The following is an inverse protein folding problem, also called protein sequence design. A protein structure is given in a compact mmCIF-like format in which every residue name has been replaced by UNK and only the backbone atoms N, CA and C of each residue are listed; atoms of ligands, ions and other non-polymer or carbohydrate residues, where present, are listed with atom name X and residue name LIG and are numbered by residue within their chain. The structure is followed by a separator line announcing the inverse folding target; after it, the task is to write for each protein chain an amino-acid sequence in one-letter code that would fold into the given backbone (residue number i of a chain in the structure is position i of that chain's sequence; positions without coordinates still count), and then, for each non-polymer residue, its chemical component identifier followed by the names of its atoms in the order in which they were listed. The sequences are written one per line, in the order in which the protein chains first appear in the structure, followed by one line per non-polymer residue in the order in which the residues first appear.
data_IF_653438097636
#
_entry.id   IF_653438097636
#
_cell.length_a   1.000
_cell.length_b   1.000
_cell.length_c   1.000
_cell.angle_alpha   90.00
_cell.angle_beta   90.00
_cell.angle_gamma   90.00
#
_symmetry.space_group_name_H-M   'P 1'
#
loop_
_entity.id
_entity.type
_entity.pdbx_description
1 polymer ?
#
# COMPACT_ATOMS: atom_id res chain seq x y z
N UNK A 1 -11.55 26.19 33.77
CA UNK A 1 -12.77 25.25 33.63
C UNK A 1 -12.36 23.99 32.90
N UNK A 2 -12.73 23.06 33.30
CA UNK A 2 -12.10 21.41 32.41
C UNK A 2 -13.12 21.61 31.53
N UNK A 3 -12.97 20.88 30.37
CA UNK A 3 -13.41 20.62 28.69
C UNK A 3 -13.62 19.75 28.74
N UNK A 4 -13.82 19.03 28.14
CA UNK A 4 -13.82 17.90 26.69
C UNK A 4 -13.21 17.95 25.57
N UNK A 5 -12.51 17.20 25.18
CA UNK A 5 -12.07 16.78 23.44
C UNK A 5 -13.30 16.77 22.63
N UNK A 6 -12.96 17.66 21.19
CA UNK A 6 -13.99 17.65 20.52
C UNK A 6 -14.17 16.47 19.44
N UNK A 7 -13.19 15.22 20.38
CA UNK A 7 -13.12 13.96 19.26
C UNK A 7 -12.76 13.13 20.52
N UNK A 8 -13.19 11.52 20.15
CA UNK A 8 -12.97 10.26 20.71
C UNK A 8 -11.47 10.27 20.23
N UNK A 9 -10.72 9.53 20.94
CA UNK A 9 -9.46 8.75 20.75
C UNK A 9 -9.66 7.35 20.27
N UNK A 10 -9.19 7.05 19.45
CA UNK A 10 -9.88 5.66 19.19
C UNK A 10 -8.52 4.68 18.76
N UNK A 11 -7.51 5.02 18.39
CA UNK A 11 -6.69 3.49 18.35
C UNK A 11 -5.28 4.41 18.20
N UNK A 12 -3.99 4.18 18.71
CA UNK A 12 -3.07 4.51 17.99
C UNK A 12 -2.34 3.51 16.55
N UNK A 13 -1.81 4.29 15.62
CA UNK A 13 -1.15 3.57 14.31
C UNK A 13 0.09 4.64 13.92
N UNK A 14 0.77 3.91 12.66
CA UNK A 14 1.87 4.50 12.57
C UNK A 14 1.19 5.43 11.07
N UNK A 15 2.53 6.24 10.75
CA UNK A 15 1.98 6.29 9.52
C UNK A 15 3.63 7.56 9.00
N UNK A 16 3.32 7.86 7.28
CA UNK A 16 4.43 9.08 7.23
C UNK A 16 4.39 10.07 7.15
N UNK A 17 5.30 10.78 7.23
CA UNK A 17 5.47 12.23 6.95
C UNK A 17 5.18 12.75 5.46
N UNK A 18 4.14 13.75 5.07
CA UNK A 18 3.96 13.98 4.03
C UNK A 18 4.82 14.63 3.46
N UNK A 19 6.01 15.41 4.00
CA UNK A 19 7.14 16.40 3.59
C UNK A 19 8.38 15.13 4.07
N UNK A 20 9.15 15.19 4.73
CA UNK A 20 9.67 14.49 4.71
C UNK A 20 10.14 12.98 4.52
N UNK A 21 8.74 12.14 4.63
CA UNK A 21 8.58 10.71 4.61
C UNK A 21 9.06 9.54 5.32
N UNK A 22 9.63 10.21 6.71
CA UNK A 22 9.74 9.78 7.85
C UNK A 22 8.44 8.95 8.63
N UNK A 23 8.91 7.73 8.94
CA UNK A 23 7.87 7.18 9.67
C UNK A 23 7.31 7.97 11.28
N UNK A 24 6.12 8.18 10.99
CA UNK A 24 6.14 8.75 12.93
C UNK A 24 4.63 8.35 13.02
N UNK A 25 4.24 8.40 14.58
CA UNK A 25 3.33 7.76 15.43
C UNK A 25 1.88 8.94 14.47
N UNK A 26 1.03 7.72 14.78
CA UNK A 26 -0.36 8.71 14.54
C UNK A 26 -1.53 8.56 15.03
N UNK A 27 -2.45 9.04 15.78
CA UNK A 27 -3.87 8.46 16.17
C UNK A 27 -4.86 8.76 14.93
N UNK A 28 -5.88 7.72 15.38
CA UNK A 28 -7.24 7.29 14.63
C UNK A 28 -8.18 8.17 15.56
N UNK A 29 -8.87 9.46 14.99
CA UNK A 29 -9.40 9.88 15.56
C UNK A 29 -11.27 10.08 15.31
N UNK A 30 -12.33 10.04 16.36
CA UNK A 30 -13.63 10.01 15.77
C UNK A 30 -14.14 11.31 15.81
N UNK A 31 -14.42 12.61 14.93
CA UNK A 31 -15.08 13.63 15.36
C UNK A 31 -16.41 13.78 14.05
N UNK A 32 -17.00 14.44 14.76
CA UNK A 32 -18.36 14.69 13.50
C UNK A 32 -18.82 13.33 12.88
N UNK A 33 -19.13 12.32 13.16
CA UNK A 33 -18.91 10.54 12.63
C UNK A 33 -17.95 10.69 11.34
N UNK A 34 -17.01 11.22 11.36
CA UNK A 34 -15.66 11.11 10.54
C UNK A 34 -14.82 10.61 11.34
N UNK A 35 -13.60 9.90 10.51
CA UNK A 35 -12.59 9.43 10.69
C UNK A 35 -11.33 10.21 10.72
N UNK A 36 -10.58 10.90 11.34
CA UNK A 36 -9.15 11.55 10.99
C UNK A 36 -7.76 11.27 11.49
N UNK A 37 -7.09 10.62 10.95
CA UNK A 37 -5.61 10.66 10.91
C UNK A 37 -4.97 11.59 11.36
N UNK A 38 -4.44 12.02 12.89
CA UNK A 38 -3.32 13.11 13.72
C UNK A 38 -2.11 12.66 13.76
N UNK A 39 -1.08 13.40 13.10
CA UNK A 39 0.31 13.02 12.97
C UNK A 39 0.80 14.38 13.28
N UNK A 40 2.47 13.84 13.72
CA UNK A 40 3.17 14.75 14.27
C UNK A 40 4.47 14.29 14.11
N UNK A 41 5.23 15.05 12.92
CA UNK A 41 6.54 15.04 12.52
C UNK A 41 7.32 15.92 13.47
N UNK A 42 8.36 15.70 14.00
CA UNK A 42 9.23 16.55 14.70
C UNK A 42 9.69 17.59 14.16
N UNK A 43 10.22 17.41 12.65
CA UNK A 43 10.78 18.29 12.25
C UNK A 43 9.75 19.05 10.96
N UNK A 44 8.33 18.65 10.57
CA UNK A 44 7.57 19.37 9.88
C UNK A 44 5.84 19.30 10.49
N UNK A 45 6.33 19.29 11.75
CA UNK A 45 5.01 20.06 12.49
C UNK A 45 3.92 18.79 12.16
N UNK A 46 2.76 18.87 12.92
CA UNK A 46 1.70 18.39 13.23
C UNK A 46 0.63 18.20 11.25
N UNK A 47 0.03 17.44 11.33
CA UNK A 47 -0.66 17.14 9.88
C UNK A 47 -2.14 16.24 10.55
N UNK A 48 -3.06 16.52 9.60
CA UNK A 48 -4.24 16.11 10.13
C UNK A 48 -4.93 15.81 8.26
N UNK A 49 -5.28 14.49 8.38
CA UNK A 49 -5.98 13.99 7.34
C UNK A 49 -7.59 13.66 7.10
N UNK A 50 -8.85 13.40 6.85
CA UNK A 50 -9.43 12.74 6.94
C UNK A 50 -9.37 11.34 6.12
N UNK A 51 -9.60 9.89 7.35
CA UNK A 51 -9.73 8.62 6.35
C UNK A 51 -10.95 8.03 6.00
N UNK A 52 -11.96 8.07 6.67
CA UNK A 52 -12.74 8.03 6.17
C UNK A 52 -13.69 8.96 7.02
N UNK A 53 -15.04 8.72 5.77
CA UNK A 53 -16.53 9.50 5.70
C UNK A 53 -17.52 9.42 6.95
N UNK A 54 -17.69 7.94 7.21
CA UNK A 54 -18.71 7.34 8.37
C UNK A 54 -17.73 7.00 9.41
N UNK A 55 -17.77 7.20 10.74
CA UNK A 55 -17.33 6.17 11.82
C UNK A 55 -18.03 4.94 12.12
N UNK A 56 -18.97 5.51 12.13
CA UNK A 56 -19.86 3.92 12.88
C UNK A 56 -19.23 3.14 11.56
N UNK A 57 -19.61 3.19 10.38
CA UNK A 57 -19.19 1.91 9.32
C UNK A 57 -17.26 1.89 9.26
N UNK A 58 -16.52 2.62 9.55
CA UNK A 58 -14.98 2.19 9.76
C UNK A 58 -14.55 1.36 11.25
N UNK A 59 -15.69 1.76 11.98
CA UNK A 59 -15.60 0.97 13.28
C UNK A 59 -16.15 -0.80 13.12
N UNK A 60 -17.81 -0.56 12.33
CA UNK A 60 -18.17 -2.04 12.08
C UNK A 60 -17.43 -2.61 11.19
N UNK A 61 -16.87 -2.11 10.24
CA UNK A 61 -15.93 -3.19 9.11
C UNK A 61 -14.77 -3.96 9.72
N UNK A 62 -14.63 -3.45 11.11
CA UNK A 62 -13.18 -4.56 11.70
C UNK A 62 -13.62 -5.76 12.14
N UNK A 63 -15.17 -5.75 12.29
CA UNK A 63 -15.59 -7.40 12.52
C UNK A 63 -15.53 -8.37 11.89
N UNK A 64 -15.13 -7.87 10.52
CA UNK A 64 -15.57 -8.93 9.19
C UNK A 64 -13.49 -9.14 8.80
N UNK A 65 -12.80 -8.64 9.96
CA UNK A 65 -11.14 -9.34 9.42
C UNK A 65 -11.29 -10.22 9.68
N UNK A 66 -10.34 -10.83 8.89
CA UNK A 66 -10.47 -12.09 8.53
C UNK A 66 -8.71 -12.48 8.94
N UNK A 67 -8.59 -13.37 9.31
CA UNK A 67 -6.58 -13.51 9.49
C UNK A 67 -6.13 -13.79 7.74
N UNK A 68 -4.78 -13.04 8.09
CA UNK A 68 -4.31 -13.22 7.07
C UNK A 68 -3.96 -14.46 6.44
N UNK A 69 -3.75 -14.82 5.02
CA UNK A 69 -2.93 -15.82 4.36
C UNK A 69 -1.50 -16.03 4.55
N UNK A 70 -0.61 -16.70 5.16
CA UNK A 70 0.16 -17.01 4.62
C UNK A 70 1.08 -17.42 3.75
N UNK A 71 1.61 -16.94 2.46
CA UNK A 71 2.12 -17.83 1.39
C UNK A 71 3.42 -18.94 1.61
N UNK A 72 3.43 -19.50 0.80
CA UNK A 72 4.29 -21.07 0.46
C UNK A 72 6.06 -20.59 1.07
N UNK A 73 5.90 -19.27 0.54
CA UNK A 73 7.47 -19.04 0.60
C UNK A 73 7.53 -17.18 0.85
N UNK A 74 8.26 -16.79 1.94
CA UNK A 74 8.66 -15.16 1.48
C UNK A 74 10.08 -14.96 0.39
N UNK A 75 9.33 -13.54 -0.08
CA UNK A 75 10.43 -13.41 -1.18
C UNK A 75 11.43 -12.65 -0.40
N UNK A 76 11.62 -12.40 0.88
CA UNK A 76 12.67 -11.17 1.39
C UNK A 76 12.75 -11.27 2.75
N UNK A 77 13.93 -10.77 3.28
CA UNK A 77 14.37 -11.09 4.30
C UNK A 77 13.35 -9.92 5.56
N UNK A 78 13.92 -9.47 6.79
CA UNK A 78 13.50 -8.68 7.46
C UNK A 78 14.83 -7.76 7.70
N UNK A 79 15.05 -6.44 7.72
CA UNK A 79 16.45 -5.54 7.90
C UNK A 79 16.40 -4.60 8.78
N UNK A 80 14.89 -3.91 8.18
CA UNK A 80 14.89 -2.04 8.32
C UNK A 80 13.48 -2.00 9.51
N UNK A 81 12.46 -2.72 8.81
CA UNK A 81 11.10 -3.33 9.31
C UNK A 81 10.24 -2.03 8.05
N UNK A 82 8.99 -2.73 8.41
CA UNK A 82 7.83 -1.81 7.67
C UNK A 82 8.31 -0.59 7.54
N UNK A 83 7.96 0.40 6.82
CA UNK A 83 8.23 0.85 5.24
C UNK A 83 9.19 0.10 4.20
N UNK A 84 10.71 -0.09 5.20
CA UNK A 84 11.96 0.11 4.71
C UNK A 84 12.47 -1.60 3.65
N UNK A 85 11.74 -2.56 4.00
CA UNK A 85 11.57 -3.88 3.97
C UNK A 85 10.52 -4.35 2.56
N UNK A 86 10.12 -3.16 1.95
CA UNK A 86 8.88 -3.59 1.52
C UNK A 86 8.86 -4.57 0.44
N UNK A 87 8.45 -5.63 -0.11
CA UNK A 87 8.27 -7.19 -0.47
C UNK A 87 7.46 -8.37 -0.07
N UNK A 88 7.23 -9.52 -0.31
CA UNK A 88 6.72 -10.02 0.41
C UNK A 88 7.67 -10.89 1.78
N UNK A 89 7.76 -10.64 2.32
CA UNK A 89 8.29 -10.61 3.94
C UNK A 89 7.86 -11.31 4.88
N UNK A 90 8.39 -11.85 5.67
CA UNK A 90 8.05 -12.52 6.89
C UNK A 90 7.19 -11.65 7.74
N UNK A 91 7.52 -10.45 7.88
CA UNK A 91 6.17 -8.79 8.58
C UNK A 91 4.79 -8.90 7.61
N UNK A 92 4.98 -9.28 6.26
CA UNK A 92 3.70 -9.17 5.51
C UNK A 92 3.02 -10.27 6.01
N UNK A 93 1.74 -9.60 6.45
CA UNK A 93 0.33 -10.40 7.01
C UNK A 93 -0.24 -11.22 5.91
N UNK A 94 -0.10 -11.08 4.83
CA UNK A 94 -1.04 -11.38 3.30
C UNK A 94 -0.52 -12.24 2.81
N UNK A 95 -0.75 -13.05 1.58
CA UNK A 95 -0.53 -13.78 0.53
C UNK A 95 -0.78 -12.85 -1.02
N UNK A 96 0.40 -12.95 -1.60
CA UNK A 96 -0.27 -12.00 -2.95
C UNK A 96 -2.02 -12.50 -3.56
N UNK A 97 -2.48 -11.54 -3.71
CA UNK A 97 -3.94 -12.12 -4.14
C UNK A 97 -3.92 -11.57 -5.12
N UNK A 98 -3.37 -10.61 -5.78
CA UNK A 98 -3.16 -10.12 -7.12
C UNK A 98 -1.86 -9.24 -7.76
N UNK A 99 -1.03 -10.52 -9.14
CA UNK A 99 0.47 -10.18 -9.49
C UNK A 99 -0.29 -9.22 -10.31
N UNK A 100 0.75 -7.87 -10.01
CA UNK A 100 0.80 -6.66 -11.66
C UNK A 100 2.49 -6.87 -11.75
N UNK A 101 2.49 -7.00 -13.11
CA UNK A 101 3.73 -7.06 -13.70
C UNK A 101 3.53 -5.60 -14.89
N UNK A 102 4.38 -5.00 -14.41
CA UNK A 102 4.43 -3.76 -15.22
C UNK A 102 5.59 -4.35 -16.38
N UNK A 103 5.42 -4.71 -17.70
CA UNK A 103 5.92 -5.26 -18.61
C UNK A 103 6.70 -4.41 -19.06
N UNK A 104 6.44 -2.82 -18.98
CA UNK A 104 6.92 -1.67 -19.74
C UNK A 104 6.20 -0.38 -19.58
N UNK A 105 7.55 0.85 -19.97
CA UNK A 105 6.92 1.89 -19.17
C UNK A 105 6.24 2.53 -20.49
N UNK A 106 6.69 2.39 -21.81
CA UNK A 106 6.35 3.44 -22.98
C UNK A 106 4.56 2.90 -23.26
N UNK A 107 3.97 4.30 -23.40
CA UNK A 107 2.66 4.33 -24.07
C UNK A 107 2.29 5.33 -25.24
N UNK A 108 1.79 4.65 -26.27
CA UNK A 108 0.90 5.33 -27.11
C UNK A 108 -0.25 6.31 -26.82
N UNK A 109 -0.74 6.92 -25.72
CA UNK A 109 -1.44 7.95 -25.04
C UNK A 109 -0.54 8.97 -24.01
N UNK A 110 -1.22 10.23 -23.96
CA UNK A 110 -0.19 11.67 -23.33
C UNK A 110 -1.72 11.40 -22.27
N UNK A 111 -2.48 10.98 -21.33
CA UNK A 111 -3.23 10.89 -20.79
C UNK A 111 -2.75 11.68 -19.31
N UNK A 112 -3.55 13.00 -19.33
CA UNK A 112 -3.21 14.04 -18.43
C UNK A 112 -3.55 13.79 -16.71
N UNK A 113 -4.06 12.52 -16.95
CA UNK A 113 -4.20 12.17 -15.54
C UNK A 113 -3.91 10.65 -15.38
N UNK A 114 -2.64 10.21 -15.96
CA UNK A 114 -1.77 9.11 -15.75
C UNK A 114 -0.98 8.63 -14.61
N UNK A 115 -1.50 8.05 -13.89
CA UNK A 115 -0.94 7.82 -12.58
C UNK A 115 0.27 6.59 -12.59
N UNK A 116 0.35 6.26 -13.54
CA UNK A 116 1.84 5.56 -13.95
C UNK A 116 2.79 6.35 -14.63
N UNK A 117 2.86 7.63 -14.83
CA UNK A 117 3.60 8.92 -15.83
C UNK A 117 4.05 7.76 -17.10
N UNK A 118 3.43 7.19 -17.50
CA UNK A 118 3.93 5.99 -18.70
C UNK A 118 4.68 7.51 -19.61
N UNK A 119 5.97 6.82 -20.09
CA UNK A 119 7.29 7.30 -20.80
C UNK A 119 8.01 6.56 -21.37
N UNK A 120 8.70 6.62 -22.77
CA UNK A 120 9.74 5.56 -22.78
C UNK A 120 10.71 5.84 -21.59
N UNK A 121 11.19 4.17 -21.62
CA UNK A 121 12.06 4.00 -20.43
C UNK A 121 12.33 2.67 -20.80
N UNK A 122 11.46 1.81 -19.87
CA UNK A 122 12.13 -0.01 -20.14
C UNK A 122 11.12 -0.47 -20.50
N UNK A 123 11.67 -1.87 -21.23
CA UNK A 123 10.48 -2.73 -21.56
C UNK A 123 11.27 -4.53 -20.82
N UNK A 124 10.97 -4.88 -20.07
CA UNK A 124 10.99 -6.13 -19.99
C UNK A 124 11.61 -7.07 -20.44
N UNK A 125 12.17 -8.04 -20.20
CA UNK A 125 12.46 -9.58 -21.42
C UNK A 125 11.49 -10.23 -20.95
N UNK A 126 11.19 -11.21 -21.87
CA UNK A 126 10.63 -12.43 -21.56
C UNK A 126 11.34 -13.09 -20.42
N UNK A 127 12.42 -13.26 -20.32
CA UNK A 127 13.29 -14.19 -19.30
C UNK A 127 13.05 -13.67 -17.48
N UNK A 128 12.61 -12.18 -17.40
CA UNK A 128 12.17 -11.48 -16.74
C UNK A 128 10.96 -11.80 -16.22
N UNK A 129 10.23 -11.72 -17.20
CA UNK A 129 8.81 -11.66 -16.82
C UNK A 129 8.52 -13.56 -16.24
N UNK A 130 8.89 -13.91 -17.06
CA UNK A 130 9.28 -15.86 -16.48
C UNK A 130 9.77 -15.65 -15.07
N UNK A 131 10.71 -15.31 -14.77
CA UNK A 131 11.22 -15.16 -13.09
C UNK A 131 10.49 -14.71 -12.41
N UNK A 132 9.63 -13.85 -12.99
CA UNK A 132 8.31 -12.89 -11.91
C UNK A 132 7.53 -14.10 -11.70
N UNK A 133 6.94 -14.50 -13.46
CA UNK A 133 5.82 -15.60 -12.37
C UNK A 133 6.26 -16.69 -12.17
N UNK A 134 7.48 -17.15 -12.19
CA UNK A 134 7.88 -18.39 -11.31
C UNK A 134 8.54 -18.11 -10.12
N UNK A 135 8.82 -16.73 -9.53
CA UNK A 135 8.18 -16.42 -8.27
C UNK A 135 7.06 -16.41 -7.62
N UNK A 136 6.29 -16.07 -8.54
CA UNK A 136 4.74 -16.15 -7.72
C UNK A 136 4.18 -17.28 -7.73
N UNK A 137 4.46 -18.23 -8.77
CA UNK A 137 4.31 -19.70 -8.12
C UNK A 137 4.90 -20.01 -7.03
N UNK A 138 6.11 -20.17 -7.42
CA UNK A 138 7.04 -20.35 -5.78
C UNK A 138 6.72 -19.60 -4.75
N UNK A 139 6.06 -18.74 -4.55
CA UNK A 139 5.35 -17.82 -3.21
C UNK A 139 4.15 -18.49 -2.92
N UNK A 140 2.87 -18.56 -3.60
CA UNK A 140 1.63 -18.95 -4.11
C UNK A 140 1.10 -20.46 -3.96
N UNK A 141 1.53 -21.34 -4.89
CA UNK A 141 1.53 -22.72 -5.44
C UNK A 141 0.42 -22.60 -6.88
N UNK A 142 -0.73 -21.69 -6.48
CA UNK A 142 -1.16 -21.85 -7.88
C UNK A 142 -2.07 -20.42 -7.37
N UNK A 143 -1.36 -19.08 -8.27
CA UNK A 143 -1.94 -18.24 -8.41
C UNK A 143 -2.80 -17.99 -8.64
N UNK A 144 -3.91 -17.03 -8.23
CA UNK A 144 -5.07 -16.81 -8.90
C UNK A 144 -5.60 -15.78 -10.35
N UNK A 145 -4.57 -14.82 -10.01
CA UNK A 145 -4.69 -13.76 -11.22
C UNK A 145 -3.36 -13.03 -11.18
N UNK A 146 -2.92 -12.80 -12.61
CA UNK A 146 -1.96 -12.03 -12.81
C UNK A 146 -2.47 -10.88 -13.78
N UNK A 147 -1.95 -9.47 -13.46
CA UNK A 147 -2.52 -8.19 -14.74
C UNK A 147 -1.19 -7.80 -15.39
N UNK A 148 -1.04 -8.07 -16.19
CA UNK A 148 -0.05 -7.35 -16.87
C UNK A 148 -0.47 -5.68 -17.52
N UNK A 149 0.91 -5.05 -16.81
CA UNK A 149 0.49 -3.39 -16.56
C UNK A 149 1.55 -2.59 -17.13
N UNK A 150 1.80 -1.07 -16.45
CA UNK A 150 3.29 -0.21 -17.09
C UNK A 150 2.64 0.69 -17.64
N UNK A 151 2.87 1.33 -18.89
CA UNK A 151 2.51 2.07 -19.80
C UNK A 151 1.41 1.56 -20.13
N UNK A 152 1.31 1.08 -21.52
CA UNK A 152 0.07 0.32 -22.37
C UNK A 152 1.02 -1.25 -23.07
N UNK A 153 0.43 -2.15 -22.44
CA UNK A 153 1.13 -3.65 -21.77
C UNK A 153 1.15 -3.84 -23.74
N UNK A 154 0.36 -3.60 -24.55
CA UNK A 154 0.85 -4.16 -25.73
C UNK A 154 1.17 -3.58 -26.76
N UNK A 155 1.87 -2.29 -26.16
CA UNK A 155 2.81 -2.43 -27.43
C UNK A 155 4.33 -2.49 -26.73
N UNK A 156 3.89 -3.69 -26.01
CA UNK A 156 5.56 -3.66 -25.56
C UNK A 156 6.09 -4.90 -26.63
N UNK A 157 7.42 -4.74 -27.09
CA UNK A 157 8.22 -4.97 -28.37
C UNK A 157 8.47 -6.51 -28.71
#
# INVERSE_FOLDING_TARGET
MKKDADYVFYELTRSICPKCRRVIDAKILLRDNKVYMRKRCPDCGPFEALVYGDAQMYISQSKYNKPGTIPLAFGTEIRQGCPYDCGLCPDHQQHTCLGIIEVNSACNMDCPLCFSEARPGFSLTLEEVEAMLDDFVRTEGNPEVVQFSGGEPTVHP
#
